data_IF_710520435308
#
_entry.id   IF_710520435308
#
_cell.length_a   1.000
_cell.length_b   1.000
_cell.length_c   1.000
_cell.angle_alpha   90.00
_cell.angle_beta   90.00
_cell.angle_gamma   90.00
#
_symmetry.space_group_name_H-M   'P 1'
#
loop_
_entity.id
_entity.type
_entity.pdbx_description
1 polymer ?
#
# COMPACT_ATOMS: atom_id res chain seq x y z
N UNK A 1 43.31 32.64 -18.43
CA UNK A 1 43.14 32.57 -17.01
C UNK A 1 41.85 31.48 -16.68
N UNK A 2 42.39 30.03 -16.35
CA UNK A 2 41.50 29.48 -15.85
C UNK A 2 40.13 28.70 -16.19
N UNK A 3 40.41 27.86 -17.22
CA UNK A 3 39.35 26.23 -17.29
C UNK A 3 39.00 26.18 -16.11
N UNK A 4 37.84 26.29 -15.37
CA UNK A 4 37.60 25.37 -14.36
C UNK A 4 36.68 24.39 -15.16
N UNK A 5 37.38 23.01 -15.10
CA UNK A 5 36.92 21.75 -14.80
C UNK A 5 36.22 21.10 -13.49
N UNK A 6 35.18 21.93 -13.44
CA UNK A 6 34.08 21.40 -12.06
C UNK A 6 33.45 19.90 -12.45
N UNK A 7 34.76 19.05 -11.90
CA UNK A 7 34.73 17.70 -11.55
C UNK A 7 33.72 17.79 -10.89
N UNK A 8 32.51 17.18 -11.06
CA UNK A 8 30.79 16.88 -10.65
C UNK A 8 31.39 15.80 -10.18
N UNK A 9 31.86 15.41 -8.97
CA UNK A 9 31.76 13.91 -8.38
C UNK A 9 30.51 13.37 -8.30
N UNK A 10 29.84 12.23 -8.72
CA UNK A 10 28.77 12.34 -8.78
C UNK A 10 28.54 11.11 -7.40
N UNK A 11 28.57 11.85 -5.95
CA UNK A 11 28.69 11.01 -4.84
C UNK A 11 27.26 9.61 -5.04
N UNK A 12 27.52 8.37 -5.09
CA UNK A 12 26.77 7.70 -5.27
C UNK A 12 25.89 7.68 -3.58
N UNK A 13 24.59 7.76 -3.84
CA UNK A 13 24.06 7.63 -3.10
C UNK A 13 23.15 6.00 -2.83
N UNK A 14 24.27 5.37 -2.07
CA UNK A 14 23.20 4.50 -2.01
C UNK A 14 22.04 3.99 -1.68
N UNK A 15 21.08 4.06 -2.27
CA UNK A 15 19.71 3.80 -2.16
C UNK A 15 19.75 2.39 -1.83
N UNK A 16 19.42 2.55 -0.27
CA UNK A 16 18.85 1.42 0.28
C UNK A 16 17.28 1.19 -0.19
N UNK A 17 17.53 -0.26 -1.35
CA UNK A 17 16.50 -0.75 -1.86
C UNK A 17 15.71 -1.54 -0.17
N UNK A 18 14.75 -0.67 -0.04
CA UNK A 18 13.73 -1.72 0.54
C UNK A 18 13.29 -2.23 0.03
N UNK A 19 13.52 -3.51 -0.41
CA UNK A 19 12.58 -4.51 -1.12
C UNK A 19 11.63 -4.46 -0.04
N UNK A 20 10.51 -3.77 -0.80
CA UNK A 20 8.96 -4.21 -0.62
C UNK A 20 8.39 -5.65 -0.74
N UNK A 21 7.94 -6.31 -0.16
CA UNK A 21 7.14 -7.32 0.40
C UNK A 21 6.82 -7.67 -0.90
N UNK A 22 7.29 -8.57 -1.48
CA UNK A 22 6.87 -9.54 -3.03
C UNK A 22 5.77 -9.05 -3.19
N UNK A 23 5.05 -8.75 -4.27
CA UNK A 23 3.79 -9.05 -5.07
C UNK A 23 3.32 -10.41 -5.13
N UNK A 24 2.43 -10.60 -5.31
CA UNK A 24 1.60 -12.17 -5.92
C UNK A 24 2.17 -12.37 -6.95
N UNK A 25 2.36 -13.70 -7.27
CA UNK A 25 3.01 -14.13 -8.88
C UNK A 25 2.28 -13.91 -10.05
N UNK A 26 1.14 -12.88 -9.73
CA UNK A 26 0.32 -12.47 -10.34
C UNK A 26 0.40 -10.92 -10.50
N UNK A 27 1.55 -10.30 -9.92
CA UNK A 27 1.74 -9.18 -10.38
C UNK A 27 0.87 -8.05 -9.39
N UNK A 28 0.33 -8.98 -8.50
CA UNK A 28 -1.45 -7.86 -7.58
C UNK A 28 -0.34 -7.77 -5.99
N UNK A 29 -0.61 -6.41 -5.68
CA UNK A 29 -0.13 -6.35 -4.24
C UNK A 29 -0.82 -7.07 -2.85
N UNK A 30 0.20 -7.70 -2.41
CA UNK A 30 0.02 -8.35 -1.61
C UNK A 30 -0.31 -8.41 -0.17
N UNK A 31 -1.23 -9.28 0.32
CA UNK A 31 -1.64 -8.80 1.95
C UNK A 31 -0.05 -8.75 2.86
N UNK A 32 0.75 -9.45 2.83
CA UNK A 32 1.93 -9.28 3.25
C UNK A 32 2.93 -7.81 2.87
N UNK A 33 2.80 -7.70 1.91
CA UNK A 33 3.53 -6.52 1.29
C UNK A 33 2.30 -5.10 2.00
N UNK A 34 0.92 -5.18 2.05
CA UNK A 34 0.01 -3.83 2.69
C UNK A 34 0.43 -3.99 3.90
N UNK A 35 0.47 -5.42 4.68
CA UNK A 35 0.84 -5.04 6.22
C UNK A 35 2.61 -4.79 6.75
N UNK A 36 3.56 -4.89 5.83
CA UNK A 36 5.00 -4.30 5.90
C UNK A 36 4.60 -3.21 5.96
N UNK A 37 4.11 -2.29 4.84
CA UNK A 37 3.87 -0.73 4.49
C UNK A 37 3.10 0.08 5.61
N UNK A 38 2.12 -0.89 6.45
CA UNK A 38 1.56 -0.39 7.71
C UNK A 38 2.21 -0.65 8.72
N UNK A 39 3.15 -1.24 9.33
CA UNK A 39 4.21 -1.45 10.00
C UNK A 39 5.07 -0.32 9.98
N UNK A 40 5.79 -0.55 8.52
CA UNK A 40 6.54 0.58 8.12
C UNK A 40 6.24 2.10 8.04
N UNK A 41 5.02 2.72 8.40
CA UNK A 41 4.70 3.87 7.75
C UNK A 41 5.02 4.89 9.01
N UNK A 42 4.82 4.33 10.26
CA UNK A 42 4.92 5.24 11.37
C UNK A 42 6.83 5.88 11.44
N UNK A 43 7.32 5.32 10.71
CA UNK A 43 8.58 5.60 11.19
C UNK A 43 9.41 5.52 9.74
N UNK A 44 9.14 5.14 8.44
CA UNK A 44 9.69 5.24 7.01
C UNK A 44 8.52 6.31 6.48
N UNK A 45 9.03 7.71 5.81
CA UNK A 45 7.68 8.57 5.17
C UNK A 45 8.11 7.99 3.87
N UNK A 46 9.03 6.82 3.48
CA UNK A 46 8.41 6.55 2.02
C UNK A 46 7.64 5.11 1.66
N UNK A 47 7.45 4.59 3.11
CA UNK A 47 6.56 3.40 3.12
C UNK A 47 4.88 4.40 3.58
N UNK A 48 5.12 5.04 4.34
CA UNK A 48 3.57 6.23 4.53
C UNK A 48 3.65 6.95 3.09
N UNK A 49 4.10 6.99 1.88
CA UNK A 49 3.82 7.65 0.54
C UNK A 49 2.89 6.53 0.13
N UNK A 50 4.00 5.47 0.03
CA UNK A 50 3.19 4.57 -0.82
C UNK A 50 2.16 3.55 -0.25
N UNK A 51 2.24 3.78 1.17
CA UNK A 51 0.69 3.40 1.76
C UNK A 51 -0.42 3.96 0.81
N UNK A 52 -0.46 5.61 1.37
CA UNK A 52 -1.48 6.35 0.79
C UNK A 52 -1.82 6.44 -0.75
N UNK A 53 -0.45 6.46 -1.08
CA UNK A 53 -1.03 5.83 -2.80
C UNK A 53 -1.47 4.97 -3.14
N UNK A 54 -1.31 3.74 -2.60
CA UNK A 54 -1.88 2.81 -2.26
C UNK A 54 -3.59 2.15 -2.25
N UNK A 55 -3.53 3.28 -1.14
CA UNK A 55 -5.19 2.94 -0.32
C UNK A 55 -5.94 4.12 -1.08
N UNK A 56 -5.31 5.25 -1.40
CA UNK A 56 -5.94 6.11 -2.92
C UNK A 56 -6.65 5.78 -3.54
N UNK A 57 -5.83 4.55 -4.45
CA UNK A 57 -6.36 4.24 -5.63
C UNK A 57 -7.51 2.89 -5.25
N UNK A 58 -7.23 2.56 -3.91
CA UNK A 58 -8.42 1.39 -3.70
C UNK A 58 -9.35 2.34 -3.26
N UNK A 59 -9.32 3.45 -2.44
CA UNK A 59 -10.83 4.20 -2.74
C UNK A 59 -11.57 4.63 -3.74
N UNK A 60 -10.88 4.90 -4.91
CA UNK A 60 -11.36 5.58 -5.87
C UNK A 60 -11.78 4.19 -6.75
N UNK A 61 -10.87 2.68 -6.90
CA UNK A 61 -11.78 1.49 -7.39
C UNK A 61 -13.12 1.39 -6.48
N UNK A 62 -12.99 1.67 -4.91
CA UNK A 62 -14.43 1.01 -4.27
C UNK A 62 -15.61 2.25 -4.69
N UNK A 63 -14.89 3.38 -5.45
CA UNK A 63 -16.06 4.24 -5.19
C UNK A 63 -16.87 4.15 -6.68
N UNK A 64 -16.06 3.38 -8.07
CA UNK A 64 -16.41 3.25 -9.40
C UNK A 64 -17.31 2.05 -9.26
N UNK A 65 -17.27 1.26 -7.99
CA UNK A 65 -17.96 -0.71 -8.09
C UNK A 65 -19.18 0.23 -7.78
N UNK A 66 -19.42 1.15 -6.20
CA UNK A 66 -20.97 1.37 -5.65
C UNK A 66 -21.19 2.65 -5.56
N UNK A 67 -22.12 2.80 -5.38
CA UNK A 67 -22.58 3.99 -4.24
C UNK A 67 -22.76 3.44 -2.94
N UNK A 68 -22.23 4.49 -2.16
CA UNK A 68 -22.04 4.21 -1.21
C UNK A 68 -22.95 5.05 -0.17
N UNK A 69 -24.10 5.11 0.45
CA UNK A 69 -24.78 6.13 1.58
C UNK A 69 -23.19 6.90 2.59
N UNK A 70 -22.36 6.23 3.20
CA UNK A 70 -21.47 6.55 3.98
C UNK A 70 -20.43 7.22 2.81
N UNK A 71 -19.23 8.13 3.84
CA UNK A 71 -18.31 7.98 3.26
C UNK A 71 -16.90 7.11 3.34
N UNK A 72 -16.54 6.75 2.31
CA UNK A 72 -15.16 5.58 2.36
C UNK A 72 -14.39 6.13 2.95
N UNK A 73 -14.12 5.47 4.73
CA UNK A 73 -13.14 5.79 5.50
C UNK A 73 -11.87 4.58 5.29
N UNK A 74 -10.66 4.78 5.39
CA UNK A 74 -9.57 4.26 4.99
C UNK A 74 -8.62 4.36 5.95
N UNK A 75 -9.01 4.79 7.27
CA UNK A 75 -8.02 4.65 8.41
C UNK A 75 -7.16 3.19 8.31
N UNK A 76 -6.08 3.54 8.50
CA UNK A 76 -4.82 2.47 9.05
C UNK A 76 -5.23 1.07 9.49
N UNK A 77 -6.14 1.34 10.93
CA UNK A 77 -6.48 0.35 11.91
C UNK A 77 -7.76 -0.36 11.23
N UNK A 78 -8.44 0.36 10.22
CA UNK A 78 -9.70 -0.10 10.00
C UNK A 78 -9.03 -0.99 8.62
N UNK A 79 -7.92 -0.68 7.42
CA UNK A 79 -7.25 -1.41 7.01
C UNK A 79 -6.86 -2.94 7.41
N UNK A 80 -5.92 -2.73 8.80
CA UNK A 80 -5.10 -3.85 9.39
C UNK A 80 -6.30 -4.69 9.73
N UNK A 81 -7.68 -4.61 10.21
CA UNK A 81 -8.57 -5.09 10.54
C UNK A 81 -9.51 -6.34 9.59
N UNK A 82 -9.33 -5.50 8.29
CA UNK A 82 -10.07 -5.85 7.19
C UNK A 82 -8.92 -6.77 6.75
N UNK A 83 -7.55 -6.81 6.52
CA UNK A 83 -6.81 -7.60 6.43
C UNK A 83 -6.78 -9.13 7.32
N UNK A 84 -6.61 -9.13 8.65
CA UNK A 84 -6.82 -10.10 9.55
C UNK A 84 -8.23 -11.15 9.11
N UNK A 85 -9.27 -10.14 8.78
CA UNK A 85 -10.58 -10.97 8.84
C UNK A 85 -10.76 -11.55 7.57
N UNK A 86 -9.96 -11.04 6.63
CA UNK A 86 -9.99 -11.55 4.64
C UNK A 86 -9.22 -12.31 4.62
N UNK A 87 -8.28 -12.13 5.21
CA UNK A 87 -6.99 -13.31 5.40
C UNK A 87 -6.67 -14.00 6.81
N UNK A 88 -7.19 -15.03 7.24
CA UNK A 88 -6.68 -15.65 8.71
C UNK A 88 -5.53 -16.53 8.26
N UNK A 89 -4.89 -17.14 7.43
CA UNK A 89 -4.23 -17.87 7.23
C UNK A 89 -2.72 -16.97 6.98
N UNK A 90 -1.85 -16.07 7.92
CA UNK A 90 -0.72 -15.65 7.75
C UNK A 90 0.10 -16.23 7.09
N UNK A 91 0.29 -17.70 6.66
CA UNK A 91 1.34 -18.41 5.40
C UNK A 91 0.76 -18.03 4.51
N UNK A 92 -0.47 -17.70 4.07
CA UNK A 92 -0.59 -17.12 2.30
C UNK A 92 -0.76 -16.11 1.87
N UNK A 93 -0.14 -15.26 3.02
CA UNK A 93 -0.42 -13.39 3.01
C UNK A 93 0.48 -13.02 1.73
N UNK A 94 1.31 -13.64 1.63
CA UNK A 94 2.55 -13.36 0.60
C UNK A 94 1.63 -13.54 -1.21
N UNK A 95 0.43 -14.38 -1.13
CA UNK A 95 -0.14 -14.54 -2.71
C UNK A 95 -1.21 -15.09 -2.30
N UNK A 96 -1.82 -13.62 -1.25
CA UNK A 96 -3.28 -13.36 -1.27
C UNK A 96 -3.79 -11.76 -1.45
N UNK A 97 -4.23 -11.36 -2.89
CA UNK A 97 -4.13 -9.94 -3.03
C UNK A 97 -4.99 -9.32 -2.47
N UNK A 98 -4.51 -7.82 -2.07
CA UNK A 98 -4.81 -7.58 -0.14
C UNK A 98 -5.83 -6.61 -0.99
N UNK A 99 -6.09 -6.08 -2.20
CA UNK A 99 -7.31 -4.73 -2.91
C UNK A 99 -8.59 -5.90 -2.52
N UNK A 100 -8.62 -6.74 -3.16
CA UNK A 100 -10.24 -6.90 -2.82
C UNK A 100 -10.91 -7.59 -1.33
N UNK A 101 -9.90 -7.65 -0.30
CA UNK A 101 -10.60 -7.51 0.57
C UNK A 101 -10.84 -6.02 1.31
N UNK A 102 -9.68 -5.37 1.13
CA UNK A 102 -10.41 -3.98 1.35
C UNK A 102 -11.31 -3.02 0.59
N UNK A 103 -11.07 -3.72 -0.59
CA UNK A 103 -12.58 -2.97 -1.32
C UNK A 103 -14.18 -3.41 -0.76
N UNK A 104 -14.01 -4.98 -0.54
CA UNK A 104 -15.06 -5.63 -0.09
C UNK A 104 -15.64 -5.18 1.84
N UNK A 105 -14.57 -4.78 2.68
CA UNK A 105 -14.97 -3.88 3.62
C UNK A 105 -15.25 -2.76 3.26
N UNK A 106 -14.48 -2.03 2.47
CA UNK A 106 -15.02 -0.24 2.34
C UNK A 106 -16.88 -0.90 1.92
N UNK A 107 -16.71 -1.35 1.14
CA UNK A 107 -18.38 -1.47 0.49
C UNK A 107 -19.44 -1.84 1.42
N UNK A 108 -18.95 -2.53 2.67
CA UNK A 108 -20.04 -3.36 3.41
C UNK A 108 -19.93 -2.33 4.76
N UNK A 109 -18.34 -1.61 4.95
CA UNK A 109 -18.95 -0.39 6.32
C UNK A 109 -19.50 0.96 5.51
N UNK A 110 -19.39 1.15 4.30
CA UNK A 110 -20.24 2.06 3.71
C UNK A 110 -21.46 1.94 3.30
N UNK A 111 -21.90 0.89 3.34
CA UNK A 111 -23.68 1.07 3.02
C UNK A 111 -24.18 0.90 1.68
N UNK A 112 -22.62 0.48 0.57
CA UNK A 112 -23.21 0.69 -0.37
C UNK A 112 -24.29 -0.28 -1.13
N UNK A 113 -24.67 -0.14 -2.55
CA UNK A 113 -25.60 -1.03 -2.93
C UNK A 113 -25.18 -0.54 -4.68
#
# INVERSE_FOLDING_TARGET
>A
MRRFFVCLTLAACLTQSVLAAPSTDRGQISVAQVREMLEAAPSKPQARQLLVAYLAGVGETAGLLAKCSKSLNLDIDLVASALEAGAPDASRWSQTPATPIIVADLVARGGCR
#
